data_IF_320695225741
#
_entry.id   IF_320695225741
#
_cell.length_a   1.000
_cell.length_b   1.000
_cell.length_c   1.000
_cell.angle_alpha   90.00
_cell.angle_beta   90.00
_cell.angle_gamma   90.00
#
_symmetry.space_group_name_H-M   'P 1'
#
loop_
_entity.id
_entity.type
_entity.pdbx_description
1 polymer ?
#
# COMPACT_ATOMS: atom_id res chain seq x y z
N UNK A 1 23.26 8.69 9.73
CA UNK A 1 24.01 8.79 8.55
C UNK A 1 25.67 8.73 8.48
N UNK A 2 26.03 7.28 8.36
CA UNK A 2 27.41 7.29 8.02
C UNK A 2 27.37 6.82 6.64
N UNK A 3 27.38 8.38 6.17
CA UNK A 3 27.97 8.51 4.87
C UNK A 3 28.96 8.07 4.13
N UNK A 4 29.15 6.83 4.46
CA UNK A 4 30.67 6.63 3.69
C UNK A 4 31.03 7.66 2.46
N UNK A 5 31.50 8.37 2.81
CA UNK A 5 32.29 9.23 1.49
C UNK A 5 33.22 9.08 0.65
N UNK A 6 32.84 7.40 0.16
CA UNK A 6 33.85 7.06 -1.38
C UNK A 6 33.92 8.04 -2.29
N UNK A 7 34.69 9.04 -2.30
CA UNK A 7 35.14 9.70 -4.12
C UNK A 7 34.06 9.67 -4.97
N UNK A 8 33.06 10.26 -4.84
CA UNK A 8 31.63 10.17 -5.86
C UNK A 8 31.48 10.80 -6.79
N UNK A 9 32.92 11.00 -7.79
CA UNK A 9 32.58 12.12 -9.14
C UNK A 9 33.31 11.16 -10.08
N UNK A 10 32.77 11.96 -11.28
CA UNK A 10 32.43 10.94 -12.70
C UNK A 10 31.80 9.44 -12.52
N UNK A 11 32.07 8.74 -11.48
CA UNK A 11 31.77 7.11 -11.78
C UNK A 11 30.56 6.66 -11.10
N UNK A 12 29.72 7.64 -10.39
CA UNK A 12 28.19 7.23 -10.73
C UNK A 12 27.18 7.39 -12.06
N UNK A 13 27.83 8.70 -12.80
CA UNK A 13 26.81 8.75 -13.99
C UNK A 13 26.49 7.53 -14.60
N UNK A 14 27.92 6.61 -14.47
CA UNK A 14 27.79 5.36 -15.71
C UNK A 14 27.54 4.25 -14.89
N UNK A 15 27.31 4.30 -13.62
CA UNK A 15 27.09 3.32 -12.48
C UNK A 15 25.05 3.43 -11.96
N UNK A 16 24.86 4.67 -12.11
CA UNK A 16 23.42 4.90 -11.89
C UNK A 16 22.37 4.31 -13.50
N UNK A 17 23.01 3.84 -14.60
CA UNK A 17 21.98 3.45 -15.51
C UNK A 17 21.71 1.89 -15.07
N UNK A 18 22.36 1.37 -14.63
CA UNK A 18 22.13 -0.43 -14.26
C UNK A 18 21.26 -0.01 -12.78
N UNK A 19 20.98 1.12 -12.25
CA UNK A 19 20.54 1.24 -10.72
C UNK A 19 19.12 0.80 -10.97
N UNK A 20 18.48 1.85 -12.35
CA UNK A 20 17.22 1.25 -12.20
C UNK A 20 16.40 -0.40 -12.24
N UNK A 21 16.94 -1.02 -12.65
CA UNK A 21 17.07 -2.14 -12.53
C UNK A 21 17.16 -3.49 -11.58
N UNK A 22 17.60 -2.61 -10.10
CA UNK A 22 18.00 -3.41 -9.17
C UNK A 22 16.91 -3.15 -8.45
N UNK A 23 16.72 -4.27 -7.64
CA UNK A 23 16.01 -3.98 -6.20
C UNK A 23 16.45 -3.91 -4.86
N UNK A 24 15.91 -3.73 -3.81
CA UNK A 24 16.93 -3.34 -2.99
C UNK A 24 17.12 -1.45 -3.14
N UNK A 25 17.94 -0.90 -1.91
CA UNK A 25 18.25 -0.02 -1.95
C UNK A 25 20.09 -0.36 -2.00
N UNK A 26 20.69 0.53 -3.20
CA UNK A 26 22.17 0.43 -3.22
C UNK A 26 23.11 0.98 -1.99
N UNK A 27 22.67 2.05 -1.90
CA UNK A 27 23.08 3.09 -0.24
C UNK A 27 22.82 2.25 0.76
N UNK A 28 22.00 1.47 0.95
CA UNK A 28 21.77 0.30 2.20
C UNK A 28 20.57 1.53 2.86
N UNK A 29 19.72 0.89 3.74
CA UNK A 29 18.31 0.93 4.41
C UNK A 29 19.10 0.55 5.83
N UNK A 30 19.11 1.08 6.97
CA UNK A 30 18.98 -0.13 8.51
C UNK A 30 17.57 1.51 9.40
N UNK A 31 17.00 0.55 10.36
CA UNK A 31 16.33 0.95 11.42
C UNK A 31 17.61 1.90 12.18
N UNK A 32 17.36 3.16 12.62
CA UNK A 32 18.58 4.01 12.98
C UNK A 32 17.60 4.30 14.23
N UNK A 33 18.08 3.50 15.94
CA UNK A 33 17.52 3.72 17.06
C UNK A 33 17.90 4.74 17.52
N UNK A 34 19.27 5.36 16.93
CA UNK A 34 20.13 6.39 17.54
C UNK A 34 19.20 7.65 17.23
N UNK A 35 19.05 7.70 16.01
CA UNK A 35 17.85 9.03 15.74
C UNK A 35 16.81 9.37 16.23
N UNK A 36 16.52 8.26 17.47
CA UNK A 36 14.94 8.88 17.87
C UNK A 36 15.68 9.65 19.30
N UNK A 37 16.69 9.32 19.64
CA UNK A 37 17.57 10.53 20.42
C UNK A 37 17.73 11.85 19.63
N UNK A 38 17.88 12.48 20.89
CA UNK A 38 18.34 13.87 20.40
C UNK A 38 19.75 14.37 20.26
N UNK A 39 20.35 13.08 20.87
CA UNK A 39 21.99 13.00 20.91
C UNK A 39 21.96 12.35 19.46
N UNK A 40 21.81 11.56 18.93
CA UNK A 40 22.31 10.89 17.66
C UNK A 40 21.67 12.02 16.76
N UNK A 41 20.65 12.83 16.52
CA UNK A 41 20.12 13.50 15.35
C UNK A 41 21.21 15.15 15.56
N UNK A 42 21.78 15.20 16.79
CA UNK A 42 23.18 16.26 17.12
C UNK A 42 24.49 15.50 16.14
N UNK A 43 24.56 14.83 16.39
CA UNK A 43 25.54 13.78 15.73
C UNK A 43 25.00 13.84 14.10
N UNK A 44 24.31 13.47 13.32
CA UNK A 44 23.61 13.70 12.02
C UNK A 44 23.72 15.24 11.68
N UNK A 45 23.28 16.19 12.34
CA UNK A 45 23.58 17.77 12.16
C UNK A 45 24.75 18.02 11.96
N UNK A 46 26.00 17.75 12.66
CA UNK A 46 26.84 17.82 12.85
C UNK A 46 27.81 17.22 11.58
N UNK A 47 27.18 15.82 11.11
CA UNK A 47 28.03 15.50 9.92
C UNK A 47 27.49 16.29 8.39
N UNK A 48 26.25 16.49 8.31
CA UNK A 48 25.66 17.31 7.44
C UNK A 48 26.09 18.86 7.25
N UNK A 49 26.31 19.70 8.40
CA UNK A 49 27.23 20.96 8.91
C UNK A 49 28.62 20.82 8.18
N UNK A 50 29.53 19.44 8.26
CA UNK A 50 30.62 19.11 7.90
C UNK A 50 30.59 19.39 6.59
N UNK A 51 29.73 18.59 5.80
CA UNK A 51 29.83 18.67 4.53
C UNK A 51 29.19 19.57 3.63
N UNK A 52 28.62 20.63 4.13
CA UNK A 52 28.29 21.76 3.96
C UNK A 52 26.19 21.12 2.98
N UNK A 53 26.02 20.07 3.58
CA UNK A 53 24.66 19.75 2.80
C UNK A 53 23.35 20.53 3.90
N UNK A 54 22.64 21.72 3.25
CA UNK A 54 21.52 21.61 3.22
C UNK A 54 19.84 21.23 3.01
N UNK A 55 20.50 20.84 1.58
CA UNK A 55 19.36 19.68 0.70
C UNK A 55 19.17 18.32 1.05
N UNK A 56 18.23 17.87 1.50
CA UNK A 56 18.22 16.03 2.32
C UNK A 56 16.35 15.57 1.18
N UNK A 57 16.94 14.90 1.00
CA UNK A 57 15.99 13.84 0.07
C UNK A 57 15.40 12.65 0.51
N UNK A 58 14.94 12.37 1.48
CA UNK A 58 14.36 11.04 2.06
C UNK A 58 13.31 9.79 1.45
N UNK A 59 13.67 8.84 1.53
CA UNK A 59 13.17 7.68 0.38
C UNK A 59 12.80 7.09 1.59
N UNK A 60 11.75 6.65 2.09
CA UNK A 60 11.20 5.58 3.16
C UNK A 60 9.35 5.41 3.12
N UNK A 61 9.27 5.28 4.36
CA UNK A 61 7.82 4.95 4.64
C UNK A 61 8.28 5.87 6.06
N UNK A 62 6.43 5.85 6.43
CA UNK A 62 6.28 6.80 7.18
C UNK A 62 6.96 7.14 8.56
N UNK A 63 7.63 6.46 9.04
CA UNK A 63 8.07 6.67 10.14
C UNK A 63 9.80 7.25 9.47
N UNK A 64 10.02 7.33 8.43
CA UNK A 64 11.23 7.86 8.01
C UNK A 64 10.80 9.31 7.80
N UNK A 65 10.08 9.81 6.93
CA UNK A 65 9.27 10.47 6.67
C UNK A 65 9.05 11.45 7.96
N UNK A 66 8.78 11.17 8.73
CA UNK A 66 7.88 11.64 10.46
C UNK A 66 9.24 12.10 10.98
N UNK A 67 10.72 11.34 10.82
CA UNK A 67 11.59 11.68 11.73
C UNK A 67 12.48 12.35 10.91
N UNK A 68 12.28 12.81 9.71
CA UNK A 68 12.87 13.96 8.97
C UNK A 68 12.16 15.00 9.24
N UNK A 69 10.69 14.88 9.00
CA UNK A 69 10.18 16.26 9.41
C UNK A 69 10.77 16.95 11.04
N UNK A 70 10.47 15.80 11.99
CA UNK A 70 11.11 16.78 13.71
C UNK A 70 12.83 17.19 13.45
N UNK A 71 13.34 16.23 12.30
CA UNK A 71 14.44 17.06 12.21
C UNK A 71 14.49 18.46 11.61
N UNK A 72 13.88 18.45 10.36
CA UNK A 72 13.59 19.98 10.02
C UNK A 72 13.19 21.10 11.43
N UNK A 73 11.71 20.47 12.29
CA UNK A 73 11.63 21.29 13.23
C UNK A 73 12.80 21.80 14.05
N UNK A 74 13.24 20.84 14.86
CA UNK A 74 14.48 20.99 15.55
C UNK A 74 15.63 21.26 15.14
N UNK A 75 15.63 21.50 13.65
CA UNK A 75 17.15 22.38 12.95
C UNK A 75 17.82 23.37 13.69
N UNK A 76 16.79 24.32 13.68
CA UNK A 76 17.48 25.47 14.82
C UNK A 76 18.16 25.43 15.89
N UNK A 77 17.72 24.98 16.91
CA UNK A 77 17.90 24.60 18.21
C UNK A 77 19.26 23.31 17.86
N UNK A 78 19.04 22.95 17.23
CA UNK A 78 20.20 22.03 17.05
C UNK A 78 22.08 22.69 16.33
N UNK A 79 20.91 23.48 15.95
CA UNK A 79 22.84 24.54 15.56
C UNK A 79 23.12 25.67 16.59
N UNK A 80 22.48 25.58 17.72
CA UNK A 80 22.82 26.74 18.73
C UNK A 80 23.18 25.78 19.39
N UNK A 81 23.09 24.29 19.79
CA UNK A 81 23.66 23.70 20.50
C UNK A 81 25.33 23.01 19.89
N UNK A 82 25.36 23.02 18.79
CA UNK A 82 26.44 22.49 18.24
C UNK A 82 27.54 23.56 18.35
N UNK A 83 27.11 24.86 18.51
CA UNK A 83 28.26 26.25 18.36
C UNK A 83 29.02 26.18 17.14
N UNK A 84 28.62 25.87 15.85
CA UNK A 84 29.35 26.29 14.79
C UNK A 84 29.76 27.25 14.51
N UNK A 85 30.74 27.61 13.76
CA UNK A 85 31.29 28.80 12.85
C UNK A 85 30.70 29.29 12.46
N UNK A 86 30.70 30.80 12.59
CA UNK A 86 29.64 31.47 12.35
C UNK A 86 29.78 31.39 10.12
N UNK A 87 30.36 31.43 9.65
CA UNK A 87 30.60 31.15 8.14
C UNK A 87 29.77 29.81 7.85
N UNK A 88 29.72 28.71 9.22
CA UNK A 88 29.35 27.54 8.76
C UNK A 88 27.54 27.68 8.84
N UNK A 89 27.37 28.81 9.83
CA UNK A 89 26.10 28.89 10.48
C UNK A 89 25.54 29.89 9.71
N UNK A 90 25.83 30.62 8.51
CA UNK A 90 25.21 31.36 7.20
C UNK A 90 24.90 30.47 6.17
N UNK A 91 25.93 29.54 5.68
CA UNK A 91 25.69 28.52 4.84
C UNK A 91 24.38 27.33 5.55
N UNK A 92 24.35 26.80 6.97
CA UNK A 92 23.35 25.99 7.05
C UNK A 92 22.21 26.69 7.93
N UNK A 93 22.05 27.70 7.63
CA UNK A 93 21.04 28.31 8.55
C UNK A 93 19.43 27.39 8.29
N UNK A 94 19.46 26.74 7.29
CA UNK A 94 18.03 26.21 6.94
C UNK A 94 18.35 25.02 6.29
N UNK A 95 17.49 23.90 6.56
CA UNK A 95 17.91 22.23 6.36
C UNK A 95 16.67 22.26 5.05
N UNK A 96 16.51 22.01 3.97
CA UNK A 96 15.53 21.72 3.13
C UNK A 96 15.12 20.58 2.99
N UNK A 97 13.93 20.10 3.20
CA UNK A 97 13.48 18.42 3.17
C UNK A 97 13.06 18.08 1.89
N UNK A 98 12.60 17.36 1.33
CA UNK A 98 11.99 16.90 0.62
C UNK A 98 11.74 15.34 0.54
N UNK A 99 10.22 14.56 1.09
CA UNK A 99 9.77 13.20 1.32
C UNK A 99 9.76 12.48 0.00
N UNK A 100 10.22 11.21 -0.27
CA UNK A 100 9.81 10.39 -1.15
C UNK A 100 9.19 8.98 -0.60
N UNK A 101 7.90 8.70 -0.99
CA UNK A 101 7.11 7.23 -0.10
C UNK A 101 7.72 6.14 -0.88
N UNK A 102 8.75 5.36 -0.01
CA UNK A 102 8.86 4.07 -0.47
C UNK A 102 8.66 3.17 0.43
N UNK A 103 7.45 2.07 -0.02
CA UNK A 103 6.77 1.33 0.72
C UNK A 103 6.27 0.49 -0.20
N UNK A 104 6.10 -0.73 0.00
CA UNK A 104 5.25 -1.77 -0.09
C UNK A 104 4.04 -2.14 0.14
N UNK A 105 4.01 -1.38 1.14
CA UNK A 105 2.18 -1.80 2.19
C UNK A 105 1.06 -0.74 1.42
N UNK A 106 1.82 0.78 0.59
CA UNK A 106 1.00 1.53 0.40
C UNK A 106 -0.27 2.01 1.51
N UNK A 107 0.52 2.29 2.43
CA UNK A 107 0.09 2.58 3.69
C UNK A 107 -0.22 4.31 3.91
N UNK A 108 1.02 5.16 3.19
CA UNK A 108 0.82 6.44 3.29
C UNK A 108 -0.37 7.39 2.61
N UNK A 109 -1.03 8.08 3.55
CA UNK A 109 -2.14 9.01 3.08
C UNK A 109 -1.55 9.96 2.26
N UNK A 110 -2.27 10.39 1.17
CA UNK A 110 -1.76 11.76 0.51
C UNK A 110 -1.10 10.93 -0.75
N UNK A 111 -0.96 9.96 -1.02
CA UNK A 111 -0.11 9.11 -2.46
C UNK A 111 -1.44 8.30 -3.19
N UNK A 112 -1.67 7.99 -4.21
CA UNK A 112 -2.28 7.42 -4.41
C UNK A 112 -1.79 5.71 -4.97
N UNK A 113 0.07 6.08 -4.77
CA UNK A 113 0.69 4.94 -5.17
C UNK A 113 2.19 5.12 -4.63
N UNK A 114 2.60 3.98 -3.52
CA UNK A 114 3.93 4.15 -3.35
C UNK A 114 4.81 3.36 -4.20
N UNK A 115 6.31 3.93 -3.93
CA UNK A 115 6.91 3.23 -4.71
C UNK A 115 7.77 1.74 -4.16
N UNK A 116 7.47 1.31 -4.66
CA UNK A 116 7.13 -0.86 -4.23
C UNK A 116 6.04 -0.94 -4.42
N UNK A 117 4.99 -0.77 -4.13
CA UNK A 117 3.55 -1.37 -3.81
C UNK A 117 3.26 -2.39 -5.24
N UNK A 118 3.85 -1.78 -6.87
CA UNK A 118 3.49 -2.93 -8.03
C UNK A 118 4.27 -3.70 -8.08
N UNK A 119 5.79 -3.54 -7.72
CA UNK A 119 6.30 -4.88 -7.84
C UNK A 119 6.33 -5.43 -6.56
N UNK A 120 5.90 -5.72 -5.52
CA UNK A 120 5.45 -6.71 -4.85
C UNK A 120 4.24 -7.18 -5.21
N UNK A 121 3.03 -6.82 -5.74
CA UNK A 121 2.08 -6.89 -6.50
C UNK A 121 2.15 -8.34 -7.62
N UNK A 122 3.34 -7.96 -7.82
CA UNK A 122 4.14 -9.19 -9.01
C UNK A 122 4.42 -10.13 -8.66
N UNK A 123 5.22 -9.90 -7.12
CA UNK A 123 5.51 -11.29 -6.32
C UNK A 123 4.54 -11.52 -6.13
N UNK A 124 3.35 -11.42 -5.34
CA UNK A 124 2.24 -12.05 -5.10
C UNK A 124 1.40 -12.80 -6.60
N UNK A 125 1.10 -12.37 -7.29
CA UNK A 125 0.60 -12.90 -8.05
C UNK A 125 1.39 -14.06 -8.96
N UNK A 126 2.89 -13.83 -9.43
CA UNK A 126 3.48 -14.73 -9.30
C UNK A 126 3.58 -16.14 -8.61
N UNK A 127 3.84 -15.64 -7.25
CA UNK A 127 3.34 -16.77 -6.29
C UNK A 127 2.45 -17.56 -6.37
N UNK A 128 1.25 -16.69 -6.30
CA UNK A 128 -0.35 -17.17 -6.58
C UNK A 128 -0.08 -18.42 -7.87
N UNK A 129 -0.19 -18.01 -9.11
CA UNK A 129 0.09 -18.71 -10.06
C UNK A 129 0.81 -19.70 -10.32
N UNK A 130 1.82 -19.77 -9.76
CA UNK A 130 3.02 -20.98 -9.56
C UNK A 130 1.89 -21.61 -8.17
N UNK A 131 1.17 -21.32 -7.44
CA UNK A 131 0.12 -22.55 -6.72
C UNK A 131 -0.89 -22.31 -7.50
N UNK A 132 -1.59 -22.32 -8.24
CA UNK A 132 -2.65 -22.23 -8.74
C UNK A 132 -3.25 -23.73 -9.75
N UNK A 133 -1.63 -24.24 -10.47
CA UNK A 133 -1.17 -25.20 -11.53
C UNK A 133 -1.07 -26.84 -10.25
N UNK A 134 -0.85 -26.14 -9.15
CA UNK A 134 -0.75 -27.55 -8.17
C UNK A 134 -2.12 -27.85 -7.36
N UNK A 135 -2.36 -26.60 -7.30
CA UNK A 135 -3.93 -26.70 -6.69
C UNK A 135 -4.98 -27.39 -7.69
N UNK A 136 -4.94 -27.14 -8.84
CA UNK A 136 -5.88 -27.55 -9.47
C UNK A 136 -5.96 -29.33 -9.40
N UNK A 137 -4.69 -29.91 -9.73
CA UNK A 137 -3.82 -31.06 -9.43
C UNK A 137 -4.34 -31.44 -8.55
N UNK A 138 -4.78 -31.66 -7.60
CA UNK A 138 -5.09 -32.26 -5.96
C UNK A 138 -5.95 -31.80 -5.61
N UNK A 139 -7.34 -31.07 -5.80
CA UNK A 139 -8.17 -30.03 -5.31
C UNK A 139 -7.79 -29.45 -4.11
N UNK A 140 -7.01 -28.65 -4.02
CA UNK A 140 -6.93 -27.92 -2.68
C UNK A 140 -6.75 -26.94 -1.94
N UNK A 141 -6.67 -26.48 -1.18
CA UNK A 141 -7.33 -24.72 -0.72
C UNK A 141 -5.96 -24.11 -0.22
N UNK A 142 -5.51 -23.24 -0.73
CA UNK A 142 -4.19 -22.57 -0.65
C UNK A 142 -4.70 -21.20 0.71
N UNK A 143 -4.20 -21.03 1.51
CA UNK A 143 -4.20 -19.60 2.41
C UNK A 143 -3.10 -19.17 2.17
N UNK A 144 -2.93 -18.00 1.29
CA UNK A 144 -1.93 -17.06 1.41
C UNK A 144 -2.08 -16.10 1.76
N UNK A 145 -0.68 -15.83 2.81
CA UNK A 145 -0.61 -14.59 3.57
C UNK A 145 0.56 -13.81 3.25
N UNK A 146 0.07 -12.16 2.92
CA UNK A 146 0.13 -11.61 2.21
C UNK A 146 0.97 -10.08 2.95
N UNK A 147 1.95 -9.48 2.84
CA UNK A 147 2.38 -8.28 3.80
C UNK A 147 1.79 -7.30 3.48
N UNK A 148 1.81 -6.17 4.38
CA UNK A 148 1.07 -4.95 4.51
C UNK A 148 1.20 -4.43 5.94
N UNK A 149 1.09 -4.65 6.90
CA UNK A 149 1.04 -4.88 8.28
C UNK A 149 0.00 -4.26 8.86
N UNK A 150 -0.33 -3.10 8.60
CA UNK A 150 -2.24 -2.52 9.01
C UNK A 150 -2.92 -2.21 7.91
N UNK A 151 -2.11 -2.28 6.73
CA UNK A 151 -2.88 -2.12 5.33
C UNK A 151 -3.26 -3.29 4.68
N UNK A 152 -4.53 -3.22 4.18
CA UNK A 152 -4.70 -4.50 3.22
C UNK A 152 -4.34 -4.26 1.88
N UNK A 153 -4.14 -3.18 1.25
CA UNK A 153 -4.09 -2.81 -0.05
C UNK A 153 -3.32 -3.73 -0.85
N UNK A 154 -2.49 -4.34 -0.22
CA UNK A 154 -1.76 -5.83 -1.46
C UNK A 154 -2.93 -6.98 -0.92
N UNK A 155 -3.52 -7.21 -0.45
CA UNK A 155 -4.22 -8.81 -0.08
C UNK A 155 -5.63 -7.98 -1.08
N UNK A 156 -6.31 -7.04 -0.56
CA UNK A 156 -7.32 -6.19 -1.48
C UNK A 156 -7.07 -6.63 -3.24
N UNK A 157 -5.64 -5.97 -3.56
CA UNK A 157 -5.89 -5.75 -5.07
C UNK A 157 -5.41 -7.46 -5.65
N UNK A 158 -4.52 -7.85 -5.34
CA UNK A 158 -4.08 -9.57 -5.31
C UNK A 158 -5.18 -10.26 -5.36
N UNK A 159 -5.83 -9.72 -4.70
CA UNK A 159 -7.53 -11.29 -4.55
C UNK A 159 -8.20 -10.81 -5.68
N UNK A 160 -8.38 -9.43 -6.35
CA UNK A 160 -8.68 -9.12 -7.80
C UNK A 160 -8.08 -9.59 -8.61
N UNK A 161 -7.06 -9.58 -8.65
CA UNK A 161 -6.19 -10.11 -9.86
C UNK A 161 -6.02 -11.46 -9.95
N UNK A 162 -6.13 -12.22 -8.76
CA UNK A 162 -6.02 -13.88 -8.73
C UNK A 162 -7.23 -14.21 -8.90
N UNK A 163 -8.01 -13.73 -8.78
CA UNK A 163 -9.66 -13.83 -8.81
C UNK A 163 -10.19 -14.79 -7.41
N UNK A 164 -9.25 -14.62 -6.17
CA UNK A 164 -9.22 -15.21 -4.61
C UNK A 164 -10.73 -15.53 -4.59
N UNK A 165 -11.40 -16.46 -4.16
CA UNK A 165 -12.73 -16.78 -2.98
C UNK A 165 -12.85 -15.99 -2.28
N UNK A 166 -11.78 -15.73 -1.49
CA UNK A 166 -12.32 -14.91 0.11
C UNK A 166 -10.78 -14.20 0.10
N UNK A 167 -10.96 -12.94 0.72
CA UNK A 167 -9.88 -11.96 1.10
C UNK A 167 -10.29 -11.83 2.81
N UNK A 168 -8.71 -11.51 3.56
CA UNK A 168 -9.41 -10.66 5.25
C UNK A 168 -8.23 -9.64 5.43
N UNK A 169 -8.59 -8.51 5.20
CA UNK A 169 -7.83 -7.30 5.39
C UNK A 169 -8.62 -6.12 6.86
N UNK A 170 -7.50 -5.63 7.32
CA UNK A 170 -7.63 -5.31 8.23
C UNK A 170 -8.69 -3.52 8.24
N UNK A 171 -8.73 -3.10 7.26
CA UNK A 171 -9.59 -2.27 7.14
C UNK A 171 -11.15 -2.39 7.04
N UNK A 172 -11.41 -3.53 6.49
CA UNK A 172 -12.95 -4.26 6.48
C UNK A 172 -12.91 -5.61 7.19
N UNK A 173 -12.35 -5.51 8.59
CA UNK A 173 -13.01 -7.04 9.08
C UNK A 173 -14.30 -7.80 8.71
N UNK A 174 -13.95 -8.86 8.82
CA UNK A 174 -15.67 -9.73 8.62
C UNK A 174 -16.57 -9.58 9.44
N UNK A 175 -17.79 -9.72 9.10
CA UNK A 175 -19.20 -9.94 9.96
C UNK A 175 -18.33 -11.51 11.07
N UNK A 176 -19.19 -11.43 12.36
CA UNK A 176 -19.52 -12.09 13.40
C UNK A 176 -19.76 -13.37 12.51
N UNK A 177 -20.59 -14.05 11.85
CA UNK A 177 -20.54 -15.17 10.80
C UNK A 177 -20.30 -15.50 9.97
N UNK A 178 -18.72 -15.00 9.62
CA UNK A 178 -17.81 -15.17 8.48
C UNK A 178 -17.38 -16.49 8.46
N UNK A 179 -17.53 -17.18 9.64
CA UNK A 179 -16.98 -18.90 9.49
C UNK A 179 -17.62 -19.59 8.66
N UNK A 180 -19.04 -19.20 8.77
CA UNK A 180 -20.33 -19.96 8.45
C UNK A 180 -20.42 -19.71 7.09
N UNK A 181 -20.14 -18.34 6.47
CA UNK A 181 -20.43 -17.53 5.41
C UNK A 181 -19.24 -18.30 4.08
N UNK A 182 -17.54 -18.14 5.17
CA UNK A 182 -16.74 -18.93 4.14
C UNK A 182 -17.09 -20.45 3.87
N UNK A 183 -17.50 -21.04 4.93
CA UNK A 183 -17.57 -22.59 4.77
C UNK A 183 -18.75 -22.98 3.81
N UNK A 184 -20.07 -21.83 3.89
CA UNK A 184 -21.12 -21.94 2.42
C UNK A 184 -20.41 -21.90 1.24
N UNK A 185 -19.70 -20.68 0.69
CA UNK A 185 -19.14 -20.01 -0.34
C UNK A 185 -18.27 -21.39 -0.69
N UNK A 186 -16.92 -22.06 0.14
CA UNK A 186 -16.05 -22.95 -0.82
C UNK A 186 -17.12 -24.41 -0.59
N UNK A 187 -18.35 -24.91 0.20
CA UNK A 187 -19.08 -25.51 -0.61
C UNK A 187 -20.06 -25.51 -1.56
N UNK A 188 -20.21 -24.08 -2.14
CA UNK A 188 -21.38 -24.03 -3.19
C UNK A 188 -20.11 -24.59 -4.53
N UNK A 189 -18.59 -23.75 -4.49
CA UNK A 189 -17.86 -24.69 -5.55
C UNK A 189 -17.73 -26.22 -5.53
N UNK A 190 -17.90 -27.18 -4.57
CA UNK A 190 -17.96 -28.46 -4.70
C UNK A 190 -19.34 -29.41 -5.32
N UNK A 191 -20.48 -28.49 -5.27
CA UNK A 191 -21.73 -29.27 -5.54
C UNK A 191 -21.91 -29.24 -6.78
N UNK A 192 -21.63 -28.54 -7.95
CA UNK A 192 -21.89 -28.08 -9.09
C UNK A 192 -21.81 -29.00 -10.06
N UNK A 193 -22.13 -30.35 -9.69
CA UNK A 193 -21.88 -31.44 -10.44
C UNK A 193 -22.32 -32.59 -11.17
N UNK A 194 -23.77 -32.27 -10.83
CA UNK A 194 -25.00 -33.37 -11.03
C UNK A 194 -26.04 -32.80 -12.15
N UNK A 195 -26.68 -31.49 -12.62
CA UNK A 195 -27.14 -31.06 -13.31
C UNK A 195 -27.40 -29.78 -14.09
N UNK A 196 -26.91 -30.12 -15.74
CA UNK A 196 -27.49 -29.48 -16.87
C UNK A 196 -26.60 -29.48 -18.35
N UNK A 197 -27.31 -30.20 -19.72
CA UNK A 197 -26.46 -30.52 -20.40
C UNK A 197 -26.40 -29.21 -21.37
N UNK A 198 -25.24 -29.24 -21.61
CA UNK A 198 -24.93 -27.16 -22.69
C UNK A 198 -26.25 -27.09 -23.68
N UNK A 199 -26.96 -25.98 -23.51
CA UNK A 199 -27.11 -25.16 -24.53
C UNK A 199 -26.64 -23.83 -24.49
N UNK A 200 -25.78 -23.54 -25.50
CA UNK A 200 -25.10 -22.18 -25.56
C UNK A 200 -26.20 -21.16 -26.86
N UNK A 201 -26.42 -19.97 -26.13
CA UNK A 201 -27.20 -19.09 -26.70
C UNK A 201 -26.20 -17.96 -26.96
N UNK A 202 -25.10 -17.66 -28.44
CA UNK A 202 -24.70 -17.15 -29.11
C UNK A 202 -26.04 -15.99 -29.27
N UNK A 203 -25.78 -14.90 -28.53
CA UNK A 203 -27.25 -13.46 -28.71
C UNK A 203 -25.91 -12.85 -30.18
N UNK A 204 -26.27 -12.84 -31.51
CA UNK A 204 -25.81 -11.84 -32.44
C UNK A 204 -26.78 -10.69 -32.45
N UNK A 205 -26.03 -9.24 -31.77
CA UNK A 205 -26.68 -8.32 -32.17
C UNK A 205 -26.70 -7.76 -33.46
N UNK A 206 -27.87 -7.93 -34.27
CA UNK A 206 -28.12 -6.95 -35.41
C UNK A 206 -28.91 -5.86 -34.64
N UNK A 207 -27.97 -4.91 -35.72
CA UNK A 207 -28.58 -3.19 -34.93
C UNK A 207 -29.85 -3.26 -35.89
N UNK A 208 -30.72 -2.45 -35.00
CA UNK A 208 -31.71 -1.63 -35.08
C UNK A 208 -32.36 -0.45 -34.19
N UNK A 209 -32.20 0.96 -34.09
CA UNK A 209 -33.38 1.86 -33.84
C UNK A 209 -33.53 1.72 -32.31
N UNK A 210 -33.52 2.45 -31.49
CA UNK A 210 -34.14 3.50 -30.31
C UNK A 210 -36.00 4.19 -30.52
N UNK A 211 -36.79 3.61 -30.21
CA UNK A 211 -37.82 3.77 -30.17
C UNK A 211 -38.00 4.01 -28.58
N UNK A 212 -38.40 5.12 -28.32
CA UNK A 212 -38.89 5.09 -26.60
C UNK A 212 -40.27 4.49 -26.04
N UNK A 213 -39.96 3.57 -25.09
CA UNK A 213 -41.26 3.36 -24.39
C UNK A 213 -40.31 2.27 -23.27
N UNK A 214 -40.44 2.82 -21.41
CA UNK A 214 -39.99 2.26 -20.73
C UNK A 214 -40.37 0.75 -20.57
N UNK A 215 -39.19 0.19 -21.01
CA UNK A 215 -39.23 -1.64 -20.29
C UNK A 215 -37.87 -1.86 -19.61
N UNK A 216 -38.34 -1.99 -18.36
CA UNK A 216 -37.23 -2.96 -17.36
C UNK A 216 -37.10 -3.99 -17.83
N UNK A 217 -35.02 -3.21 -18.24
CA UNK A 217 -34.40 -4.23 -18.70
C UNK A 217 -33.27 -4.13 -17.56
N UNK A 218 -33.40 -4.97 -16.19
CA UNK A 218 -32.25 -5.44 -15.32
C UNK A 218 -31.40 -5.93 -16.04
N UNK A 219 -29.93 -4.79 -16.04
CA UNK A 219 -28.94 -5.29 -16.08
C UNK A 219 -28.20 -5.73 -15.11
N UNK A 220 -27.22 -6.39 -14.76
CA UNK A 220 -26.52 -7.06 -13.75
C UNK A 220 -25.12 -5.63 -13.37
N UNK A 221 -25.92 -4.04 -12.48
CA UNK A 221 -25.23 -3.75 -12.23
C UNK A 221 -25.73 -3.63 -11.07
N UNK A 222 -25.48 -4.85 -10.25
CA UNK A 222 -26.14 -4.52 -8.69
C UNK A 222 -25.39 -3.87 -7.71
N UNK A 223 -25.74 -2.63 -7.24
CA UNK A 223 -25.18 -1.67 -6.97
C UNK A 223 -25.38 -2.21 -4.96
N UNK A 224 -23.71 -2.55 -4.62
CA UNK A 224 -23.37 -1.66 -3.27
C UNK A 224 -24.29 -1.51 -2.36
N UNK A 225 -24.63 -2.43 -1.43
CA UNK A 225 -24.94 -2.44 0.22
C UNK A 225 -24.21 -3.74 0.64
N UNK A 226 -23.46 -3.64 1.84
CA UNK A 226 -23.44 -4.69 2.51
C UNK A 226 -22.17 -5.93 1.71
N UNK A 227 -20.98 -5.38 2.07
CA UNK A 227 -19.38 -6.39 2.17
C UNK A 227 -19.55 -6.54 0.76
N UNK A 228 -18.01 -5.61 -0.03
CA UNK A 228 -17.17 -5.99 -1.01
C UNK A 228 -17.30 -7.25 -1.42
N UNK A 229 -17.91 -7.73 -1.94
CA UNK A 229 -17.67 -9.03 -2.40
C UNK A 229 -17.22 -9.42 -3.90
N UNK A 230 -15.84 -9.68 -4.08
CA UNK A 230 -15.20 -9.58 -5.57
C UNK A 230 -15.77 -11.09 -5.97
N UNK A 231 -17.02 -10.70 -6.16
CA UNK A 231 -17.93 -12.16 -6.81
C UNK A 231 -17.72 -11.78 -8.44
N UNK A 232 -16.85 -12.71 -8.81
CA UNK A 232 -17.33 -13.06 -10.21
C UNK A 232 -18.01 -14.63 -9.87
N UNK A 233 -19.38 -14.09 -10.16
CA UNK A 233 -19.68 -15.27 -10.60
C UNK A 233 -20.36 -16.52 -11.12
N UNK A 234 -19.46 -17.35 -10.51
CA UNK A 234 -18.47 -18.85 -11.35
C UNK A 234 -19.69 -19.80 -10.88
N UNK A 235 -20.35 -19.99 -12.11
CA UNK A 235 -21.46 -21.26 -12.60
C UNK A 235 -20.48 -22.23 -13.12
N UNK A 236 -19.15 -23.03 -12.91
CA UNK A 236 -18.34 -24.36 -13.35
C UNK A 236 -17.33 -24.74 -12.29
N UNK A 237 -17.49 -25.90 -12.03
CA UNK A 237 -16.46 -26.67 -11.49
C UNK A 237 -15.34 -26.46 -11.12
N UNK A 238 -14.88 -25.51 -10.03
CA UNK A 238 -13.37 -25.15 -9.70
C UNK A 238 -13.15 -25.84 -8.85
N UNK A 239 -12.05 -26.35 -9.10
CA UNK A 239 -11.15 -27.76 -8.56
C UNK A 239 -10.06 -26.94 -7.42
N UNK A 240 -9.95 -25.34 -6.85
CA UNK A 240 -9.04 -24.86 -6.72
C UNK A 240 -10.09 -23.45 -5.74
N UNK A 241 -9.43 -23.08 -4.56
CA UNK A 241 -9.82 -22.29 -3.92
C UNK A 241 -8.64 -21.47 -2.85
N UNK A 242 -8.61 -20.74 -3.35
CA UNK A 242 -7.44 -19.32 -3.01
C UNK A 242 -8.65 -18.46 -1.91
N UNK A 243 -7.53 -18.64 -0.89
CA UNK A 243 -7.61 -17.34 0.80
C UNK A 243 -6.79 -16.52 0.36
N UNK A 244 -6.82 -14.86 0.24
CA UNK A 244 -5.93 -14.11 0.57
C UNK A 244 -6.03 -13.52 2.10
N UNK A 245 -4.86 -13.22 2.78
CA UNK A 245 -4.82 -13.09 4.26
C UNK A 245 -3.60 -12.12 4.35
N UNK A 246 -4.09 -10.67 4.49
CA UNK A 246 -3.32 -9.88 5.24
C UNK A 246 -2.39 -9.80 6.91
N UNK A 247 -1.19 -9.87 6.32
CA UNK A 247 -0.36 -10.61 8.05
C UNK A 247 -1.25 -9.84 9.03
N UNK A 248 -1.75 -8.50 8.72
CA UNK A 248 -2.70 -7.78 9.84
C UNK A 248 -3.98 -7.58 9.82
N UNK A 249 -4.92 -9.04 9.71
CA UNK A 249 -6.35 -9.15 9.40
C UNK A 249 -6.56 -9.62 10.79
N UNK A 250 -7.71 -8.78 10.81
CA UNK A 250 -8.09 -8.80 12.32
C UNK A 250 -9.77 -8.99 12.06
N UNK A 251 -10.45 -9.04 13.63
CA UNK A 251 -12.16 -9.40 13.59
C UNK A 251 -12.51 -7.95 14.34
N UNK A 252 -13.88 -7.78 14.03
CA UNK A 252 -14.60 -6.60 14.81
C UNK A 252 -14.38 -6.24 15.79
N UNK A 253 -13.56 -7.30 17.17
CA UNK A 253 -12.94 -6.87 18.26
C UNK A 253 -11.65 -6.78 18.33
N UNK A 254 -10.78 -6.40 17.09
CA UNK A 254 -9.40 -6.25 17.17
C UNK A 254 -8.77 -7.40 17.29
N UNK A 255 -9.02 -8.74 17.54
CA UNK A 255 -8.37 -9.96 17.71
C UNK A 255 -8.16 -10.44 16.57
N UNK A 256 -6.58 -10.67 16.19
CA UNK A 256 -6.18 -11.20 14.76
C UNK A 256 -6.86 -12.41 14.36
N UNK A 257 -7.19 -12.05 13.12
CA UNK A 257 -7.76 -13.87 12.70
C UNK A 257 -6.17 -14.28 11.74
N UNK A 258 -5.97 -15.81 11.90
CA UNK A 258 -4.36 -16.05 11.46
C UNK A 258 -5.00 -17.24 10.49
N UNK A 259 -3.76 -17.31 9.67
CA UNK A 259 -4.21 -18.61 8.48
C UNK A 259 -4.20 -20.10 9.37
N UNK A 260 -3.88 -20.21 10.55
CA UNK A 260 -4.43 -21.14 10.96
C UNK A 260 -5.32 -21.25 11.65
N UNK A 261 -5.85 -20.77 12.22
CA UNK A 261 -7.29 -20.34 12.75
C UNK A 261 -8.30 -20.78 11.29
N UNK A 262 -7.68 -20.40 10.28
CA UNK A 262 -8.38 -20.02 8.74
C UNK A 262 -8.70 -21.80 8.26
N UNK A 263 -7.47 -22.15 8.33
CA UNK A 263 -6.76 -23.96 7.84
C UNK A 263 -7.86 -24.48 8.85
N UNK A 264 -8.03 -24.04 9.92
CA UNK A 264 -8.40 -25.67 10.88
C UNK A 264 -9.62 -25.63 10.84
N UNK A 265 -10.51 -24.21 10.74
CA UNK A 265 -12.11 -24.16 10.16
C UNK A 265 -12.38 -24.78 8.94
N UNK A 266 -11.29 -25.03 7.96
CA UNK A 266 -11.31 -25.33 6.69
C UNK A 266 -11.56 -26.99 6.63
N UNK A 267 -10.10 -27.29 7.38
CA UNK A 267 -9.94 -28.84 7.56
C UNK A 267 -11.36 -29.33 8.34
N UNK A 268 -12.06 -28.80 9.49
CA UNK A 268 -12.94 -29.29 10.33
C UNK A 268 -14.39 -29.22 9.72
N UNK A 269 -14.30 -28.55 9.30
CA UNK A 269 -16.29 -28.18 8.66
C UNK A 269 -16.67 -28.58 7.49
N UNK A 270 -15.59 -28.59 6.19
CA UNK A 270 -15.19 -29.11 5.22
C UNK A 270 -14.73 -30.25 4.77
N UNK A 271 -13.62 -30.81 5.43
CA UNK A 271 -12.90 -31.73 5.12
C UNK A 271 -11.37 -31.93 4.05
N UNK A 272 -11.32 -30.42 3.44
CA UNK A 272 -10.68 -30.48 2.35
C UNK A 272 -9.21 -30.39 2.74
N UNK A 273 -8.24 -31.01 2.05
CA UNK A 273 -6.54 -30.08 2.02
C UNK A 273 -6.09 -29.20 1.90
N UNK A 274 -6.23 -28.31 2.85
CA UNK A 274 -5.94 -26.74 2.83
C UNK A 274 -4.30 -26.78 3.25
N UNK A 275 -3.57 -26.22 2.74
CA UNK A 275 -2.13 -25.13 3.06
C UNK A 275 -2.01 -24.03 2.95
N UNK A 276 -1.51 -23.62 3.74
CA UNK A 276 -1.05 -22.39 4.40
C UNK A 276 0.94 -22.14 3.32
N UNK A 277 0.37 -20.75 2.81
CA UNK A 277 2.09 -20.16 2.00
C UNK A 277 2.06 -18.40 2.59
N UNK A 278 3.43 -18.22 3.85
CA UNK A 278 3.42 -17.18 3.94
C UNK A 278 4.69 -16.92 2.98
N UNK A 279 4.14 -15.70 1.79
CA UNK A 279 4.78 -15.03 0.54
C UNK A 279 6.39 -14.54 1.59
N UNK A 280 6.00 -13.92 2.67
CA UNK A 280 7.01 -13.31 3.45
C UNK A 280 8.01 -12.34 2.79
N UNK A 281 9.38 -12.06 2.76
CA UNK A 281 10.08 -10.72 1.87
C UNK A 281 10.29 -11.24 1.29
N UNK A 282 10.06 -12.50 0.28
CA UNK A 282 10.08 -12.49 -1.28
C UNK A 282 9.18 -11.16 -1.77
N UNK A 283 8.07 -10.50 -1.30
CA UNK A 283 7.36 -9.19 -1.48
C UNK A 283 8.43 -8.40 -1.68
N UNK A 284 9.42 -8.11 -0.88
CA UNK A 284 9.98 -6.56 -0.87
C UNK A 284 11.61 -7.50 -1.32
N UNK A 285 11.61 -7.86 -2.50
CA UNK A 285 12.79 -8.96 -3.41
C UNK A 285 12.34 -8.72 -4.97
N UNK A 286 12.97 -9.00 -5.41
CA UNK A 286 13.27 -9.01 -6.99
C UNK A 286 13.43 -7.91 -7.84
N UNK A 287 13.24 -7.53 -9.00
CA UNK A 287 13.76 -6.70 -9.45
C UNK A 287 12.36 -5.50 -9.45
N UNK A 288 12.40 -4.00 -9.71
CA UNK A 288 11.10 -3.24 -9.99
C UNK A 288 10.41 -3.48 -11.25
N UNK A 289 9.35 -3.56 -11.36
CA UNK A 289 8.18 -3.59 -12.05
C UNK A 289 8.53 -2.14 -13.47
N UNK A 290 7.84 -1.73 -14.51
CA UNK A 290 7.86 -1.22 -15.21
C UNK A 290 7.17 0.19 -15.01
N UNK A 291 6.52 0.24 -13.85
CA UNK A 291 5.60 1.21 -13.26
C UNK A 291 6.32 1.75 -12.18
N UNK A 292 6.96 0.84 -11.26
CA UNK A 292 7.59 1.34 -9.82
C UNK A 292 9.01 2.11 -10.48
N UNK A 293 9.67 1.78 -11.81
CA UNK A 293 10.51 2.32 -12.27
C UNK A 293 10.31 3.51 -12.74
N UNK A 294 9.07 3.88 -13.90
CA UNK A 294 8.95 5.41 -14.13
C UNK A 294 8.39 6.44 -12.91
N UNK A 295 7.74 5.61 -11.87
CA UNK A 295 6.81 6.15 -10.79
C UNK A 295 8.84 6.60 -9.93
N UNK A 296 9.14 6.32 -9.80
CA UNK A 296 10.81 6.48 -8.80
C UNK A 296 11.05 7.34 -9.85
N UNK A 297 11.50 7.09 -10.81
CA UNK A 297 12.17 8.31 -11.69
C UNK A 297 11.38 9.82 -11.94
N UNK A 298 10.06 9.52 -11.80
CA UNK A 298 9.51 10.94 -12.25
C UNK A 298 9.50 11.68 -10.50
N UNK A 299 9.25 11.05 -9.83
CA UNK A 299 9.19 11.56 -8.47
C UNK A 299 10.12 12.18 -8.14
N UNK A 300 11.69 10.98 -8.42
CA UNK A 300 13.08 11.70 -7.92
C UNK A 300 13.12 12.96 -8.64
N UNK A 301 13.01 13.09 -10.01
CA UNK A 301 12.90 14.61 -10.95
C UNK A 301 12.25 15.68 -10.10
N UNK A 302 11.42 15.25 -9.80
CA UNK A 302 10.39 16.25 -9.24
C UNK A 302 10.58 16.91 -7.65
N UNK A 303 11.12 15.94 -7.29
CA UNK A 303 12.05 16.16 -5.38
C UNK A 303 13.10 16.60 -5.88
N UNK A 304 14.25 16.93 -6.39
CA UNK A 304 15.21 18.19 -7.03
C UNK A 304 14.20 19.40 -7.50
N UNK A 305 13.44 19.52 -7.65
CA UNK A 305 12.97 20.39 -8.55
C UNK A 305 12.06 21.32 -6.91
N UNK A 306 11.33 20.31 -6.27
CA UNK A 306 11.00 20.97 -5.09
C UNK A 306 12.30 21.46 -4.16
N UNK A 307 13.75 20.79 -3.98
CA UNK A 307 14.44 21.42 -3.16
C UNK A 307 14.88 22.94 -4.21
N UNK A 308 15.23 22.77 -5.27
CA UNK A 308 15.69 23.72 -5.63
C UNK A 308 14.26 24.67 -5.55
N UNK A 309 13.44 24.85 -5.52
CA UNK A 309 12.26 25.78 -5.11
C UNK A 309 12.60 26.06 -3.94
N UNK A 310 13.05 25.03 -2.79
CA UNK A 310 12.57 25.19 -1.94
C UNK A 310 13.88 26.05 -1.11
N UNK A 311 14.80 26.27 -1.96
CA UNK A 311 16.75 27.17 -1.91
C UNK A 311 16.44 28.56 -2.27
N UNK A 312 15.48 28.95 -2.95
CA UNK A 312 15.02 30.27 -3.58
C UNK A 312 13.87 30.30 -2.54
N UNK A 313 12.98 30.14 -2.25
CA UNK A 313 11.93 30.20 -0.89
C UNK A 313 11.70 29.51 0.27
N UNK A 314 12.84 30.00 0.93
CA UNK A 314 13.34 29.16 2.68
C UNK A 314 11.98 29.29 3.04
N UNK A 315 10.91 29.63 3.04
CA UNK A 315 9.47 30.24 4.21
C UNK A 315 8.76 28.26 3.64
N UNK A 316 9.16 27.76 2.47
CA UNK A 316 8.51 26.78 2.08
C UNK A 316 8.42 25.42 2.84
N UNK A 317 7.76 25.00 3.90
CA UNK A 317 7.26 24.00 4.40
C UNK A 317 7.99 22.31 3.69
N UNK A 318 8.55 21.55 4.71
CA UNK A 318 8.47 19.80 3.95
C UNK A 318 7.73 19.57 3.47
N UNK A 319 7.74 19.02 2.21
CA UNK A 319 6.84 18.57 1.42
C UNK A 319 7.55 17.13 0.80
N UNK A 320 6.38 16.10 0.77
CA UNK A 320 6.58 14.92 0.15
C UNK A 320 6.08 15.02 -1.51
N UNK A 321 7.09 14.38 -2.42
CA UNK A 321 6.48 13.74 -3.67
C UNK A 321 5.88 12.89 -3.71
N UNK A 322 4.00 13.09 -4.47
CA UNK A 322 3.21 12.24 -4.00
C UNK A 322 2.61 12.17 -5.80
N UNK A 323 1.83 11.15 -5.59
CA UNK A 323 0.99 10.81 -7.08
C UNK A 323 -0.24 10.78 -6.97
N UNK A 324 -1.02 12.06 -7.65
CA UNK A 324 -2.54 12.34 -7.31
C UNK A 324 -3.34 12.08 -8.89
N UNK A 325 -3.69 11.37 -9.11
CA UNK A 325 -4.54 11.12 -10.36
C UNK A 325 -3.24 11.02 -12.03
N UNK A 326 -2.34 10.38 -11.28
CA UNK A 326 -1.14 10.24 -12.31
C UNK A 326 -0.54 11.40 -12.67
N UNK A 327 -0.69 12.53 -11.83
CA UNK A 327 0.25 13.58 -11.80
C UNK A 327 1.25 12.92 -10.84
N UNK A 328 2.38 14.23 -10.69
CA UNK A 328 3.08 14.41 -9.38
C UNK A 328 2.93 15.79 -8.80
N UNK A 329 2.48 15.28 -7.63
CA UNK A 329 2.11 16.93 -7.22
C UNK A 329 2.70 16.88 -5.31
N UNK A 330 2.54 17.93 -5.00
CA UNK A 330 3.72 18.61 -3.93
C UNK A 330 2.94 18.32 -2.76
N UNK A 331 2.69 17.57 -1.64
CA UNK A 331 1.83 17.71 -0.56
C UNK A 331 2.76 17.83 0.42
N UNK A 332 2.15 18.95 1.90
CA UNK A 332 2.85 19.45 2.73
C UNK A 332 3.01 17.74 3.79
N UNK A 333 4.34 17.48 4.34
CA UNK A 333 4.76 16.37 4.79
C UNK A 333 3.76 16.10 6.49
N UNK A 334 3.46 18.02 7.04
CA UNK A 334 2.82 17.46 8.24
C UNK A 334 1.29 16.65 7.99
N UNK A 335 0.47 17.32 6.97
CA UNK A 335 -0.63 16.98 6.37
C UNK A 335 -0.85 15.64 5.95
N UNK A 336 -0.07 14.79 5.43
CA UNK A 336 0.28 13.37 5.15
C UNK A 336 0.21 12.71 6.49
N UNK A 337 1.32 12.56 7.58
CA UNK A 337 1.79 12.28 8.80
C UNK A 337 0.67 12.22 9.47
N UNK A 338 -0.40 13.00 10.11
CA UNK A 338 -1.61 13.15 10.68
C UNK A 338 -2.64 12.57 10.29
N UNK A 339 -2.81 12.70 8.91
CA UNK A 339 -3.72 11.88 7.96
C UNK A 339 -3.43 10.10 8.55
N UNK A 340 -2.44 9.51 8.19
CA UNK A 340 -1.84 8.14 8.42
C UNK A 340 -2.26 7.78 9.89
N UNK A 341 -1.49 8.50 10.93
CA UNK A 341 -2.14 8.67 12.39
C UNK A 341 -3.40 8.67 12.44
N UNK A 342 -4.38 9.22 11.49
CA UNK A 342 -5.73 9.56 12.23
C UNK A 342 -6.59 8.25 11.76
N UNK A 343 -6.22 7.41 10.48
CA UNK A 343 -6.83 6.60 9.98
C UNK A 343 -6.22 5.23 11.08
N UNK A 344 -5.20 5.32 11.62
CA UNK A 344 -5.25 4.06 12.48
C UNK A 344 -5.82 3.98 13.78
N UNK A 345 -5.80 5.61 14.26
CA UNK A 345 -6.73 5.62 15.40
C UNK A 345 -8.36 5.77 14.84
N UNK A 346 -8.36 5.96 14.05
CA UNK A 346 -9.93 6.12 13.87
C UNK A 346 -10.58 4.56 13.20
N UNK A 347 -10.01 3.86 12.66
CA UNK A 347 -10.14 2.29 12.47
C UNK A 347 -10.50 1.71 14.01
N UNK A 348 -9.51 2.43 15.18
CA UNK A 348 -10.04 1.97 16.75
C UNK A 348 -11.14 2.66 17.28
N UNK A 349 -11.52 3.80 16.94
CA UNK A 349 -12.53 4.43 17.26
C UNK A 349 -13.81 4.42 16.38
N UNK A 350 -14.03 3.83 15.30
CA UNK A 350 -15.18 3.28 14.74
C UNK A 350 -15.50 1.90 15.06
N UNK A 351 -14.29 1.17 15.67
CA UNK A 351 -14.49 -0.58 15.58
C UNK A 351 -14.98 -0.30 17.74
N UNK A 352 -14.69 0.39 18.20
CA UNK A 352 -15.16 0.52 19.59
C UNK A 352 -16.73 1.18 19.75
N UNK A 353 -17.28 1.42 18.51
CA UNK A 353 -18.80 1.98 19.03
C UNK A 353 -19.56 1.33 18.67
N UNK A 354 -20.29 0.13 19.36
CA UNK A 354 -21.60 -0.67 19.29
C UNK A 354 -22.37 0.12 18.80
N UNK A 355 -23.00 1.56 18.72
CA UNK A 355 -24.33 1.83 17.88
C UNK A 355 -24.15 2.74 16.81
N UNK A 356 -25.10 2.36 15.74
CA UNK A 356 -24.97 3.05 14.67
C UNK A 356 -24.88 4.30 14.40
N UNK A 357 -23.89 4.79 14.28
CA UNK A 357 -23.62 6.23 13.78
C UNK A 357 -24.53 6.87 12.87
N UNK A 358 -25.27 7.47 12.83
CA UNK A 358 -26.21 7.97 12.06
C UNK A 358 -25.30 9.04 11.24
N UNK A 359 -25.02 8.97 9.99
CA UNK A 359 -23.97 9.99 9.55
C UNK A 359 -25.26 10.54 8.25
N UNK A 360 -25.68 11.70 9.20
CA UNK A 360 -26.76 12.68 8.21
C UNK A 360 -25.39 13.90 7.02
N UNK A 361 -25.88 13.31 5.88
CA UNK A 361 -25.17 14.25 4.56
C UNK A 361 -25.89 15.13 4.69
N UNK A 362 -25.80 15.82 4.93
CA UNK A 362 -26.40 17.81 5.28
C UNK A 362 -25.84 18.34 3.65
N UNK A 363 -26.94 18.24 2.61
CA UNK A 363 -26.28 18.96 1.30
C UNK A 363 -26.93 20.38 1.38
N UNK A 364 -25.83 21.04 2.06
CA UNK A 364 -25.69 22.58 1.76
C UNK A 364 -25.92 22.67 0.01
N UNK A 365 -27.14 22.93 -0.08
CA UNK A 365 -27.59 24.13 -2.09
C UNK A 365 -27.16 25.50 -1.32
N UNK A 366 -25.96 26.10 -1.72
CA UNK A 366 -25.60 27.08 -2.32
C UNK A 366 -26.28 27.13 -3.36
N UNK A 367 -27.43 28.20 -3.29
CA UNK A 367 -27.62 28.68 -4.52
C UNK A 367 -27.39 30.27 -5.36
N UNK A 368 -26.42 30.20 -5.92
CA UNK A 368 -25.17 31.38 -6.51
C UNK A 368 -26.04 31.51 -7.97
N UNK A 369 -26.89 32.85 -8.11
CA UNK A 369 -27.46 33.50 -9.22
C UNK A 369 -28.49 32.73 -9.70
#
# INVERSE_FOLDING_TARGET
>A
LTLESRNLSLGIRRKMFLWATLGGTIIGSARCMEFREREGRLKAAANLISKGITNLVVIGGDGSLTGANQFKIEWPSLLEELKIRPEQAAICSHLNIVGLVGSIDNDFCGTDMTIGADSALHRIIEATDALTTTALSHQRCFILEVMGRHCGYLALVASMACEADWVFIPELPPADDWREKLCKKLRLVSVCEILAPLSLYVLRIKGETLDSERSQFHTPFACLTDQYLVCVDREAGQRLSIIMVAEGAIDRQCNPITCEEIRQLIVSELGFDTRITVLGHVQRGGRPSAFDRILGSRMGAEAVLALMDADRNRDLPACVISLDGNQAVRVALMRCVEKVSGTIFWLGLLMASTKPVKVSIIRLAGTLS
#
